data_IF_736090817351
#
_entry.id   IF_736090817351
#
_cell.length_a   1.000
_cell.length_b   1.000
_cell.length_c   1.000
_cell.angle_alpha   90.00
_cell.angle_beta   90.00
_cell.angle_gamma   90.00
#
_symmetry.space_group_name_H-M   'P 1'
#
loop_
_entity.id
_entity.type
_entity.pdbx_description
1 polymer ?
#
# COMPACT_ATOMS: atom_id res chain seq x y z
N UNK A 1 11.88 -9.69 -10.51
CA UNK A 1 12.80 -8.00 -10.34
C UNK A 1 13.53 -8.14 -9.52
N UNK A 2 14.56 -7.14 -9.33
CA UNK A 2 15.25 -7.19 -7.79
C UNK A 2 14.21 -6.42 -6.88
N UNK A 3 14.45 -6.78 -5.84
CA UNK A 3 13.78 -6.20 -4.31
C UNK A 3 14.71 -5.94 -3.85
N UNK A 4 14.89 -4.08 -3.72
CA UNK A 4 16.14 -3.90 -2.93
C UNK A 4 14.98 -2.90 -1.70
N UNK A 5 15.43 -3.29 -0.35
CA UNK A 5 14.80 -3.15 0.68
C UNK A 5 15.55 -1.98 1.66
N UNK A 6 14.68 -0.51 1.40
CA UNK A 6 15.93 0.33 2.00
C UNK A 6 14.45 0.39 3.24
N UNK A 7 15.26 1.02 4.24
CA UNK A 7 14.54 1.38 5.69
C UNK A 7 14.54 2.47 5.94
N UNK A 8 13.69 3.97 6.50
CA UNK A 8 13.49 4.74 7.35
C UNK A 8 13.27 4.72 8.24
N UNK A 9 14.21 5.39 9.60
CA UNK A 9 14.10 5.06 11.20
C UNK A 9 14.14 3.98 11.61
N UNK A 10 14.70 2.89 10.94
CA UNK A 10 15.04 1.95 11.74
C UNK A 10 16.32 1.61 12.67
N UNK A 11 16.06 0.93 13.72
CA UNK A 11 16.95 0.60 14.86
C UNK A 11 18.40 0.15 14.59
N UNK A 12 17.99 -0.64 13.52
CA UNK A 12 19.22 -1.26 12.86
C UNK A 12 19.91 -1.28 11.38
N UNK A 13 19.30 -0.08 11.26
CA UNK A 13 19.57 0.37 9.62
C UNK A 13 18.80 1.90 9.59
N UNK A 14 20.05 2.91 9.41
CA UNK A 14 19.71 4.16 8.83
C UNK A 14 19.83 4.57 7.57
N UNK A 15 18.47 5.37 7.13
CA UNK A 15 18.77 5.71 5.79
C UNK A 15 19.84 6.28 5.32
N UNK A 16 20.18 6.00 3.81
CA UNK A 16 21.66 6.63 3.53
C UNK A 16 20.96 7.93 2.27
N UNK A 17 21.54 9.02 2.30
CA UNK A 17 21.41 9.37 0.95
C UNK A 17 21.20 8.83 -0.67
N UNK A 18 22.05 8.31 -0.71
CA UNK A 18 22.08 7.10 -1.38
C UNK A 18 21.03 6.50 -1.53
N UNK A 19 20.48 5.37 -0.46
CA UNK A 19 18.75 4.74 -0.46
C UNK A 19 18.40 5.61 -0.59
N UNK A 20 17.76 6.89 -0.44
CA UNK A 20 16.73 8.09 -0.68
C UNK A 20 16.70 8.09 -1.86
N UNK A 21 17.54 8.18 -2.49
CA UNK A 21 17.73 8.55 -4.03
C UNK A 21 17.53 7.58 -5.19
N UNK A 22 18.14 6.20 -4.88
CA UNK A 22 17.51 4.92 -5.18
C UNK A 22 16.19 4.81 -5.21
N UNK A 23 15.45 5.39 -4.11
CA UNK A 23 13.86 4.89 -4.04
C UNK A 23 13.12 6.21 -4.70
N UNK A 24 13.63 7.25 -4.65
CA UNK A 24 12.95 8.65 -5.49
C UNK A 24 13.57 7.96 -7.02
N UNK A 25 14.57 7.62 -7.45
CA UNK A 25 14.61 7.08 -8.93
C UNK A 25 14.01 6.19 -9.40
N UNK A 26 13.82 5.03 -8.74
CA UNK A 26 12.90 4.10 -8.86
C UNK A 26 11.58 4.68 -9.33
N UNK A 27 10.94 5.40 -7.83
CA UNK A 27 9.46 6.41 -8.26
C UNK A 27 9.35 7.03 -9.82
N UNK A 28 10.17 7.83 -10.01
CA UNK A 28 10.40 8.72 -11.11
C UNK A 28 10.28 7.64 -12.66
N UNK A 29 10.75 6.72 -12.50
CA UNK A 29 10.83 5.62 -13.51
C UNK A 29 9.57 4.73 -13.79
N UNK A 30 8.98 4.83 -12.71
CA UNK A 30 7.83 3.40 -12.30
C UNK A 30 6.59 4.42 -13.04
N UNK A 31 5.96 3.73 -14.13
CA UNK A 31 4.92 4.07 -15.22
C UNK A 31 3.22 3.98 -13.94
N UNK A 32 3.95 2.98 -13.08
CA UNK A 32 2.61 2.24 -12.28
C UNK A 32 3.03 1.81 -11.25
N UNK A 33 2.31 2.80 -9.75
CA UNK A 33 2.07 2.53 -8.40
C UNK A 33 1.07 1.25 -8.39
N UNK A 34 1.68 -0.13 -8.01
CA UNK A 34 1.05 -1.14 -7.20
C UNK A 34 0.93 -1.03 -5.89
N UNK A 35 -0.12 -1.32 -5.06
CA UNK A 35 -0.33 -1.06 -3.84
C UNK A 35 -1.48 -1.15 -3.61
N UNK A 36 -2.14 -2.04 -1.76
CA UNK A 36 -2.86 -2.79 -1.67
C UNK A 36 -3.63 -1.16 -0.24
N UNK A 37 -4.57 -0.41 -0.47
CA UNK A 37 -4.58 0.27 0.18
C UNK A 37 -3.89 1.41 0.25
N UNK A 38 -3.64 1.85 -0.95
CA UNK A 38 -2.58 3.09 -1.88
C UNK A 38 -2.67 4.21 -1.01
N UNK A 39 -3.55 5.12 -0.72
CA UNK A 39 -3.35 6.26 0.34
C UNK A 39 -2.49 6.16 1.49
N UNK A 40 -2.88 5.10 1.99
CA UNK A 40 -1.55 4.58 3.34
C UNK A 40 -0.29 4.95 3.01
N UNK A 41 0.13 4.18 1.83
CA UNK A 41 1.63 4.38 1.02
C UNK A 41 1.52 5.54 0.41
N UNK A 42 0.71 5.84 -0.21
CA UNK A 42 1.11 7.28 -0.77
C UNK A 42 1.42 8.49 0.72
N UNK A 43 0.60 8.73 0.97
CA UNK A 43 1.27 9.44 2.76
C UNK A 43 2.43 9.17 2.64
N UNK A 44 2.78 7.87 3.78
CA UNK A 44 4.22 7.64 4.11
C UNK A 44 5.31 8.37 3.03
N UNK A 45 5.21 7.68 1.77
CA UNK A 45 6.13 8.30 0.42
C UNK A 45 6.15 10.06 0.71
N UNK A 46 5.14 10.45 0.64
CA UNK A 46 5.12 12.18 0.33
C UNK A 46 5.50 12.78 1.93
N UNK A 47 5.53 12.15 3.57
CA UNK A 47 5.52 12.66 4.46
C UNK A 47 6.76 12.20 4.74
N UNK A 48 7.83 11.31 4.32
CA UNK A 48 9.33 10.90 4.06
C UNK A 48 9.99 11.87 3.36
N UNK A 49 9.29 12.45 2.35
CA UNK A 49 9.63 13.63 1.80
C UNK A 49 10.13 13.25 0.33
N UNK A 50 9.68 12.45 -0.17
CA UNK A 50 9.32 11.62 -1.27
C UNK A 50 8.60 11.97 -2.57
N UNK A 51 8.62 12.39 -3.68
CA UNK A 51 7.42 12.73 -4.67
C UNK A 51 7.07 11.64 -5.73
N UNK A 52 6.07 11.66 -6.26
CA UNK A 52 5.11 10.54 -7.11
C UNK A 52 3.78 11.18 -7.45
N UNK A 53 3.78 11.18 -9.00
CA UNK A 53 2.94 12.01 -9.81
C UNK A 53 2.14 11.27 -10.98
N UNK A 54 2.91 9.54 -10.66
CA UNK A 54 2.38 8.46 -11.32
C UNK A 54 1.13 8.03 -11.49
N UNK A 55 0.40 7.15 -12.52
CA UNK A 55 -0.33 6.02 -12.01
C UNK A 55 -0.45 5.30 -10.72
N UNK A 56 -1.88 5.52 -10.33
CA UNK A 56 -1.93 4.39 -8.93
C UNK A 56 -2.73 3.22 -9.41
N UNK A 57 -2.28 1.90 -9.08
CA UNK A 57 -3.64 1.00 -9.44
C UNK A 57 -3.48 0.35 -7.77
N UNK A 58 -4.76 0.67 -7.02
CA UNK A 58 -5.19 0.33 -6.13
C UNK A 58 -5.52 -0.99 -5.78
N UNK A 59 -4.75 -2.24 -5.42
CA UNK A 59 -5.64 -3.66 -5.23
C UNK A 59 -6.70 -3.96 -4.44
N UNK A 60 -6.72 -3.03 -3.40
CA UNK A 60 -7.87 -2.98 -2.69
C UNK A 60 -9.07 -2.67 -3.23
N UNK A 61 -8.93 -1.37 -4.01
CA UNK A 61 -10.18 -0.49 -4.40
C UNK A 61 -10.33 -1.43 -5.90
N UNK A 62 -9.92 -2.59 -6.44
CA UNK A 62 -9.55 -3.11 -7.40
C UNK A 62 -10.94 -4.41 -7.47
N UNK A 63 -10.26 -4.96 -5.93
CA UNK A 63 -10.92 -5.88 -5.64
C UNK A 63 -12.66 -5.20 -4.89
N UNK A 64 -12.46 -4.13 -4.09
CA UNK A 64 -13.76 -4.15 -4.25
C UNK A 64 -15.08 -3.74 -5.32
N UNK A 65 -14.54 -2.71 -6.46
CA UNK A 65 -15.15 -2.60 -7.58
C UNK A 65 -15.56 -4.04 -8.47
N UNK A 66 -14.91 -4.95 -8.39
CA UNK A 66 -14.94 -6.50 -8.59
C UNK A 66 -16.19 -7.10 -8.05
N UNK A 67 -16.29 -7.04 -6.86
CA UNK A 67 -17.51 -7.11 -6.06
C UNK A 67 -18.82 -6.85 -6.24
N UNK A 68 -18.61 -5.39 -6.30
CA UNK A 68 -19.78 -5.15 -7.03
C UNK A 68 -20.83 -5.03 -5.85
N UNK A 69 -20.98 -4.87 -4.94
CA UNK A 69 -21.60 -5.06 -3.56
C UNK A 69 -21.97 -6.19 -2.57
N UNK A 70 -20.71 -7.24 -2.88
CA UNK A 70 -20.93 -8.06 -2.12
C UNK A 70 -20.17 -8.19 -0.60
N UNK A 71 -19.76 -7.51 -0.60
CA UNK A 71 -19.11 -6.97 1.10
C UNK A 71 -18.60 -7.69 1.29
N UNK A 72 -17.38 -8.93 0.48
CA UNK A 72 -16.65 -9.94 1.04
C UNK A 72 -15.37 -8.74 1.63
N UNK A 73 -14.73 -9.56 2.46
CA UNK A 73 -12.95 -8.64 3.10
C UNK A 73 -12.09 -8.44 2.17
N UNK A 74 -11.63 -7.20 2.65
CA UNK A 74 -11.20 -6.80 1.65
C UNK A 74 -9.19 -6.56 1.65
N UNK A 75 -9.04 -7.11 2.83
CA UNK A 75 -7.59 -7.00 3.34
C UNK A 75 -6.76 -8.26 2.60
N UNK A 76 -5.48 -7.81 2.34
CA UNK A 76 -4.66 -8.17 1.50
C UNK A 76 -4.85 -10.02 1.97
N UNK A 77 -4.67 -9.96 2.92
CA UNK A 77 -4.55 -11.82 3.40
C UNK A 77 -5.97 -12.14 2.53
N UNK A 78 -7.30 -11.73 3.38
CA UNK A 78 -8.77 -12.03 2.82
C UNK A 78 -8.71 -12.64 1.09
N UNK A 79 -8.54 -11.03 0.25
CA UNK A 79 -7.98 -11.61 -0.98
C UNK A 79 -7.59 -12.71 -1.29
N UNK A 80 -5.82 -12.81 -0.41
CA UNK A 80 -4.95 -13.89 -1.01
C UNK A 80 -5.55 -15.36 -1.14
N UNK A 81 -6.22 -15.28 0.38
CA UNK A 81 -6.84 -16.43 0.16
C UNK A 81 -8.36 -16.74 -0.42
N UNK A 82 -8.58 -15.77 -0.81
CA UNK A 82 -9.71 -16.18 -1.96
C UNK A 82 -9.57 -16.40 -3.26
N UNK A 83 -8.12 -15.87 -3.66
CA UNK A 83 -7.52 -15.93 -4.44
C UNK A 83 -6.80 -17.19 -4.56
N UNK A 84 -6.40 -17.79 -3.95
CA UNK A 84 -5.82 -18.80 -3.49
C UNK A 84 -3.88 -18.96 -4.08
N UNK A 85 -3.04 -17.34 -3.58
CA UNK A 85 -2.23 -16.82 -3.68
C UNK A 85 -1.50 -17.50 -2.57
N UNK A 86 0.14 -17.45 -3.03
CA UNK A 86 0.75 -17.99 -2.01
C UNK A 86 1.68 -17.28 -1.11
N UNK A 87 0.53 -17.24 0.13
CA UNK A 87 0.64 -16.19 1.01
C UNK A 87 0.97 -17.42 2.38
N UNK A 88 2.51 -17.39 2.78
CA UNK A 88 3.05 -17.75 3.81
C UNK A 88 2.12 -16.78 4.89
N UNK A 89 1.34 -17.77 5.82
CA UNK A 89 0.86 -16.77 7.45
C UNK A 89 1.97 -17.11 7.88
N UNK A 90 2.40 -15.79 8.51
CA UNK A 90 3.16 -15.24 8.97
C UNK A 90 2.10 -14.04 10.17
N UNK A 91 2.29 -15.35 11.46
CA UNK A 91 1.65 -13.93 13.21
C UNK A 91 2.57 -13.76 13.29
N UNK A 92 3.80 -13.99 13.06
CA UNK A 92 4.93 -13.48 13.60
C UNK A 92 5.12 -12.10 14.26
N UNK A 93 4.43 -10.77 13.14
CA UNK A 93 4.45 -9.45 13.60
C UNK A 93 3.47 -9.22 14.43
N UNK A 94 2.22 -9.92 13.91
CA UNK A 94 0.98 -9.08 15.17
C UNK A 94 1.43 -10.07 16.67
N UNK A 95 2.08 -10.70 16.78
CA UNK A 95 2.50 -11.06 18.45
C UNK A 95 3.50 -9.79 18.88
N UNK A 96 4.63 -9.49 17.99
CA UNK A 96 5.24 -7.97 17.90
C UNK A 96 4.51 -7.16 18.80
N UNK A 97 3.33 -6.52 17.75
CA UNK A 97 2.40 -5.31 18.13
C UNK A 97 1.37 -5.69 19.01
N UNK A 98 0.84 -7.24 19.84
CA UNK A 98 0.19 -6.91 20.46
C UNK A 98 1.66 -6.99 22.05
N UNK A 99 2.03 -7.08 21.87
CA UNK A 99 3.38 -7.24 23.18
C UNK A 99 3.91 -5.01 23.23
N UNK A 100 3.23 -4.58 22.28
CA UNK A 100 3.85 -3.23 22.53
C UNK A 100 5.31 -2.73 21.39
N UNK A 101 5.72 -3.81 20.66
CA UNK A 101 6.82 -2.87 19.85
C UNK A 101 5.78 -2.09 18.71
N UNK A 102 6.76 -1.62 18.46
CA UNK A 102 6.66 -0.68 17.01
C UNK A 102 7.47 -1.40 15.85
N UNK A 103 7.21 -0.68 14.60
CA UNK A 103 8.10 -1.56 13.20
C UNK A 103 9.63 -1.31 13.78
N UNK A 104 9.63 -0.04 14.82
CA UNK A 104 11.30 -0.11 14.88
C UNK A 104 12.33 -1.11 15.38
N UNK A 105 11.25 -1.47 16.35
CA UNK A 105 11.76 -2.59 17.38
C UNK A 105 11.96 -4.14 16.97
N UNK A 106 11.36 -3.68 15.99
CA UNK A 106 11.22 -5.73 14.95
C UNK A 106 12.60 -5.92 14.75
N UNK A 107 12.98 -7.03 14.92
CA UNK A 107 14.24 -7.36 13.81
C UNK A 107 14.20 -6.86 12.36
N UNK A 108 15.30 -6.22 11.97
CA UNK A 108 15.08 -6.07 9.95
C UNK A 108 14.93 -7.33 9.28
N UNK A 109 15.32 -8.46 9.82
CA UNK A 109 15.43 -9.56 8.97
C UNK A 109 13.96 -10.19 8.75
N UNK A 110 12.66 -9.86 9.69
CA UNK A 110 11.77 -10.47 9.76
C UNK A 110 10.98 -9.24 9.34
N UNK A 111 11.26 -8.16 9.38
CA UNK A 111 10.68 -6.86 9.12
C UNK A 111 10.66 -7.01 7.25
N UNK A 112 11.59 -7.38 6.78
CA UNK A 112 12.18 -7.53 5.15
C UNK A 112 11.67 -8.32 4.84
N UNK A 113 11.15 -9.82 5.65
CA UNK A 113 10.51 -10.44 5.12
C UNK A 113 8.99 -10.96 5.37
N UNK A 114 8.52 -10.42 5.39
CA UNK A 114 7.32 -10.02 5.33
C UNK A 114 6.48 -8.98 4.48
N UNK A 115 7.54 -7.78 4.49
CA UNK A 115 7.51 -7.21 4.13
C UNK A 115 7.35 -7.66 2.17
N UNK A 116 8.59 -8.42 2.01
CA UNK A 116 8.37 -8.98 0.69
C UNK A 116 7.54 -10.33 0.36
N UNK A 117 6.73 -10.89 1.63
CA UNK A 117 5.90 -11.60 1.20
C UNK A 117 4.36 -10.59 1.23
N UNK A 118 4.34 -9.27 1.63
CA UNK A 118 3.10 -8.41 1.36
C UNK A 118 2.96 -8.28 -0.38
N UNK A 119 4.63 -7.65 -0.83
CA UNK A 119 4.77 -7.11 -2.23
C UNK A 119 4.65 -8.54 -3.00
N UNK A 120 5.24 -9.30 -2.78
CA UNK A 120 4.29 -10.93 -3.72
C UNK A 120 3.19 -10.63 -3.86
N UNK A 121 2.49 -10.70 -2.51
CA UNK A 121 0.90 -11.06 -2.57
C UNK A 121 0.11 -9.94 -3.09
N UNK A 122 0.33 -8.88 -3.26
CA UNK A 122 -0.20 -7.49 -3.64
C UNK A 122 0.50 -7.51 -5.52
N UNK A 123 1.39 -8.05 -6.11
CA UNK A 123 2.03 -8.71 -7.31
C UNK A 123 0.91 -9.19 -8.00
N UNK A 124 0.76 -10.52 -7.23
CA UNK A 124 0.27 -11.56 -7.84
C UNK A 124 -1.45 -11.07 -8.06
N UNK A 125 -2.22 -10.59 -6.61
CA UNK A 125 -3.39 -10.01 -7.07
C UNK A 125 -3.34 -8.79 -7.67
N UNK A 126 -2.29 -8.41 -8.15
CA UNK A 126 -3.07 -7.51 -9.29
C UNK A 126 -2.78 -7.91 -10.56
N UNK A 127 -2.46 -9.50 -10.86
CA UNK A 127 -2.14 -9.70 -12.18
C UNK A 127 -3.55 -10.78 -12.11
N UNK A 128 -4.42 -11.12 -10.87
CA UNK A 128 -5.22 -11.97 -11.02
C UNK A 128 -6.55 -11.07 -11.31
N UNK A 129 -6.78 -9.55 -10.59
CA UNK A 129 -7.39 -8.69 -10.80
C UNK A 129 -7.48 -8.12 -12.60
N UNK A 130 -6.50 -8.01 -12.86
CA UNK A 130 -6.20 -7.66 -14.22
C UNK A 130 -6.86 -8.67 -15.19
N UNK A 131 -6.64 -9.91 -15.22
CA UNK A 131 -7.25 -11.06 -16.05
C UNK A 131 -8.92 -10.87 -15.20
N UNK A 132 -9.52 -10.61 -14.68
CA UNK A 132 -10.30 -10.60 -14.20
C UNK A 132 -11.51 -9.03 -15.06
N UNK A 133 -10.30 -8.28 -14.94
CA UNK A 133 -11.45 -6.92 -16.11
C UNK A 133 -11.08 -7.35 -17.54
N UNK A 134 -10.17 -7.96 -17.80
CA UNK A 134 -10.39 -8.24 -19.10
C UNK A 134 -11.57 -8.70 -19.81
N UNK A 135 -12.31 -9.86 -18.34
CA UNK A 135 -13.30 -10.42 -18.90
C UNK A 135 -14.59 -9.14 -18.14
N UNK A 136 -14.45 -8.49 -17.54
CA UNK A 136 -15.34 -7.74 -17.10
C UNK A 136 -15.34 -5.74 -17.08
N UNK A 137 -15.22 -5.76 -18.39
CA UNK A 137 -14.60 -4.56 -19.50
C UNK A 137 -15.45 -3.75 -19.01
N UNK A 138 -16.98 -3.26 -18.84
CA UNK A 138 -17.39 -2.83 -18.36
C UNK A 138 -17.48 -2.12 -16.97
N UNK A 139 -16.71 -2.35 -16.31
CA UNK A 139 -16.12 -2.42 -14.96
C UNK A 139 -14.46 -1.42 -14.95
N UNK A 140 -14.07 -0.93 -16.30
CA UNK A 140 -12.56 -0.56 -16.29
C UNK A 140 -13.25 0.77 -16.36
N UNK A 141 -13.78 1.55 -16.81
CA UNK A 141 -13.87 3.32 -16.78
C UNK A 141 -14.37 3.50 -15.10
N UNK A 142 -14.74 2.26 -14.04
CA UNK A 142 -15.04 2.58 -12.68
C UNK A 142 -13.71 2.65 -11.86
N UNK A 143 -12.91 1.56 -12.30
CA UNK A 143 -11.58 1.00 -11.48
C UNK A 143 -10.68 2.37 -12.20
N UNK A 144 -10.44 2.94 -13.09
CA UNK A 144 -9.58 4.07 -13.68
C UNK A 144 -10.15 4.80 -12.77
N UNK A 145 -11.56 5.66 -12.43
CA UNK A 145 -11.94 6.50 -11.82
C UNK A 145 -11.69 6.76 -10.29
N UNK A 146 -11.74 5.37 -9.98
CA UNK A 146 -11.99 5.32 -8.73
C UNK A 146 -10.11 5.14 -7.62
N UNK A 147 -9.20 4.47 -9.33
CA UNK A 147 -7.80 5.31 -8.67
C UNK A 147 -7.34 6.26 -8.73
N UNK A 148 -8.34 7.30 -9.71
CA UNK A 148 -7.18 8.81 -10.03
C UNK A 148 -8.24 9.28 -8.74
N UNK A 149 -9.49 9.08 -7.56
CA UNK A 149 -10.05 9.73 -6.50
C UNK A 149 -9.48 9.28 -5.21
N UNK A 150 -8.95 7.97 -5.58
CA UNK A 150 -7.71 7.41 -4.45
C UNK A 150 -6.61 8.90 -4.35
N UNK A 151 -5.78 8.94 -5.58
CA UNK A 151 -4.37 9.94 -5.57
C UNK A 151 -5.06 11.25 -4.47
N UNK A 152 -6.42 11.67 -5.14
CA UNK A 152 -6.52 12.76 -4.38
C UNK A 152 -7.41 12.82 -3.12
N UNK A 153 -7.42 11.79 -2.60
CA UNK A 153 -8.39 11.43 -1.35
C UNK A 153 -7.07 11.80 -0.81
N UNK A 154 -5.84 10.52 -0.58
CA UNK A 154 -4.84 10.77 -0.20
C UNK A 154 -4.26 12.00 0.31
N UNK A 155 -4.11 13.03 -0.82
CA UNK A 155 -4.10 14.49 -0.63
C UNK A 155 -4.87 15.38 0.26
N UNK A 156 -6.53 15.16 0.42
CA UNK A 156 -6.95 15.71 1.27
C UNK A 156 -6.49 15.25 2.92
N UNK A 157 -6.38 13.89 2.86
CA UNK A 157 -5.60 13.53 4.10
C UNK A 157 -4.57 14.04 4.52
N UNK A 158 -3.72 14.05 3.39
CA UNK A 158 -2.37 14.66 3.93
C UNK A 158 -2.66 16.30 4.41
N UNK A 159 -3.14 16.97 3.55
CA UNK A 159 -3.15 18.10 3.85
C UNK A 159 -4.22 18.51 5.12
N UNK A 160 -5.06 17.54 5.80
CA UNK A 160 -6.25 17.67 6.48
C UNK A 160 -7.04 19.18 6.19
N UNK A 161 -7.69 18.90 7.47
CA UNK A 161 -9.04 20.83 7.42
C UNK A 161 -8.49 21.16 9.13
N UNK A 162 -8.55 22.92 8.77
CA UNK A 162 -8.96 23.52 9.91
C UNK A 162 -10.27 23.02 11.13
N UNK A 163 -9.93 22.96 11.82
CA UNK A 163 -11.31 22.52 12.86
C UNK A 163 -11.15 23.90 13.76
N UNK A 164 -11.79 24.57 13.91
CA UNK A 164 -12.17 25.75 14.81
C UNK A 164 -12.44 25.07 16.12
N UNK A 165 -11.50 24.85 16.99
CA UNK A 165 -11.55 24.83 18.36
C UNK A 165 -12.88 25.33 19.24
N UNK A 166 -12.73 26.83 19.15
CA UNK A 166 -13.28 27.52 19.80
C UNK A 166 -15.03 27.16 19.99
N UNK A 167 -14.99 27.46 18.41
CA UNK A 167 -16.39 27.10 17.90
C UNK A 167 -17.01 25.38 18.41
N UNK A 168 -16.19 24.39 18.89
CA UNK A 168 -16.30 23.51 18.76
C UNK A 168 -16.89 23.16 20.07
N UNK A 169 -16.12 23.94 21.20
CA UNK A 169 -16.31 23.44 22.49
C UNK A 169 -17.51 24.42 23.05
N UNK A 170 -18.38 25.37 22.26
CA UNK A 170 -19.56 26.28 22.63
C UNK A 170 -20.78 25.03 22.64
#
# INVERSE_FOLDING_TARGET
GNEDIITFDHAEQQPTTEGRQIVQDALDAAPLLIAHNAPHDLLWLWESGFEYDGEVFDTLLGEYVLQRGQKQPLSLEACAERYELDTKKQDTLKEYFKDGYSTRDIPHGELSEYLSHDLHATQQLYDVLQTRYEGCKSLVPTIQLTNQLCIHLARIYQRGFQVDMDALME
#
